data_IF_829852505786
#
_entry.id   IF_829852505786
#
_cell.length_a   1.000
_cell.length_b   1.000
_cell.length_c   1.000
_cell.angle_alpha   90.00
_cell.angle_beta   90.00
_cell.angle_gamma   90.00
#
_symmetry.space_group_name_H-M   'P 1'
#
loop_
_entity.id
_entity.type
_entity.pdbx_description
1 polymer ?
#
# COMPACT_ATOMS: atom_id res chain seq x y z
N UNK A 1 -11.31 -9.67 15.34
CA UNK A 1 -12.17 -10.81 14.61
C UNK A 1 -13.94 -11.04 14.88
N UNK A 2 -13.87 -11.04 16.33
CA UNK A 2 -15.47 -11.05 16.51
C UNK A 2 -16.63 -10.25 16.11
N UNK A 3 -15.99 -8.90 15.86
CA UNK A 3 -16.89 -7.43 15.40
C UNK A 3 -17.25 -8.18 14.26
N UNK A 4 -16.15 -8.73 13.21
CA UNK A 4 -16.58 -8.77 11.74
C UNK A 4 -17.35 -10.00 11.75
N UNK A 5 -17.48 -10.94 11.98
CA UNK A 5 -18.03 -12.30 11.85
C UNK A 5 -19.75 -11.65 12.60
N UNK A 6 -20.06 -11.34 13.70
CA UNK A 6 -21.46 -10.76 14.21
C UNK A 6 -21.75 -9.84 12.95
N UNK A 7 -21.15 -8.73 12.29
CA UNK A 7 -21.49 -7.88 11.41
C UNK A 7 -22.15 -9.04 9.79
N UNK A 8 -20.94 -9.59 9.38
CA UNK A 8 -21.52 -10.99 8.04
C UNK A 8 -22.65 -11.92 8.46
N UNK A 9 -22.82 -11.87 10.11
CA UNK A 9 -24.04 -12.98 10.19
C UNK A 9 -25.42 -11.86 10.10
N UNK A 10 -25.59 -10.84 10.39
CA UNK A 10 -26.54 -9.67 10.43
C UNK A 10 -26.79 -9.15 8.73
N UNK A 11 -25.76 -9.00 7.96
CA UNK A 11 -25.81 -9.01 6.59
C UNK A 11 -26.13 -9.91 6.09
N UNK A 12 -25.81 -11.22 6.37
CA UNK A 12 -26.00 -12.59 5.49
C UNK A 12 -27.68 -12.81 5.96
N UNK A 13 -28.23 -12.49 7.26
CA UNK A 13 -29.91 -13.27 7.55
C UNK A 13 -30.63 -11.99 7.12
N UNK A 14 -30.41 -10.69 6.78
CA UNK A 14 -31.15 -9.44 5.90
C UNK A 14 -30.88 -9.90 4.40
N UNK A 15 -29.85 -10.29 3.98
CA UNK A 15 -29.93 -10.76 2.42
C UNK A 15 -30.71 -11.65 2.45
N UNK A 16 -30.48 -13.17 3.35
CA UNK A 16 -31.41 -14.16 3.28
C UNK A 16 -33.03 -13.41 3.20
N UNK A 17 -33.13 -12.47 4.06
CA UNK A 17 -34.74 -12.32 4.33
C UNK A 17 -35.17 -11.25 2.88
N UNK A 18 -34.75 -10.57 2.51
CA UNK A 18 -34.40 -9.91 1.24
C UNK A 18 -34.81 -10.91 0.09
N UNK A 19 -33.80 -12.09 -0.17
CA UNK A 19 -34.24 -12.85 -1.15
C UNK A 19 -35.08 -14.24 -0.49
N UNK A 20 -35.59 -14.10 0.42
CA UNK A 20 -36.72 -15.03 0.43
C UNK A 20 -37.44 -15.24 -0.25
N UNK A 21 -38.64 -14.09 -0.34
CA UNK A 21 -39.71 -14.41 -1.40
C UNK A 21 -39.34 -14.52 -2.78
N UNK A 22 -38.04 -14.14 -3.45
CA UNK A 22 -37.83 -14.99 -4.61
C UNK A 22 -36.93 -16.62 -4.94
N UNK A 23 -36.70 -16.75 -3.49
CA UNK A 23 -36.57 -18.47 -3.41
C UNK A 23 -37.38 -18.88 -3.57
N UNK A 24 -38.72 -18.67 -2.81
CA UNK A 24 -40.01 -19.05 -2.30
C UNK A 24 -40.85 -19.32 -3.75
N UNK A 25 -40.60 -18.80 -5.02
CA UNK A 25 -41.50 -18.92 -6.04
C UNK A 25 -40.50 -19.52 -7.28
N UNK A 26 -40.62 -20.50 -7.84
CA UNK A 26 -39.78 -21.56 -8.37
C UNK A 26 -39.62 -21.21 -9.75
N UNK A 27 -40.40 -20.23 -10.13
CA UNK A 27 -39.86 -19.60 -11.44
C UNK A 27 -39.20 -18.70 -11.08
N UNK A 28 -39.01 -17.95 -10.49
CA UNK A 28 -38.23 -17.10 -10.06
C UNK A 28 -36.71 -17.32 -9.60
N UNK A 29 -36.80 -18.02 -8.97
CA UNK A 29 -35.43 -18.89 -8.42
C UNK A 29 -34.38 -19.18 -9.84
N UNK A 30 -35.17 -19.98 -10.97
CA UNK A 30 -33.57 -19.75 -11.85
C UNK A 30 -33.26 -18.89 -12.37
N UNK A 31 -34.39 -17.67 -12.90
CA UNK A 31 -33.53 -16.21 -12.79
C UNK A 31 -32.97 -15.61 -12.02
N UNK A 32 -32.92 -15.58 -10.60
CA UNK A 32 -32.43 -14.90 -9.12
C UNK A 32 -31.18 -15.59 -9.00
N UNK A 33 -31.04 -17.19 -9.43
CA UNK A 33 -29.83 -17.87 -9.50
C UNK A 33 -28.81 -17.78 -10.25
N UNK A 34 -29.44 -17.33 -11.20
CA UNK A 34 -28.43 -17.05 -13.51
C UNK A 34 -27.55 -15.72 -12.84
N UNK A 35 -28.87 -14.76 -12.40
CA UNK A 35 -28.15 -13.39 -12.23
C UNK A 35 -26.96 -13.39 -11.02
N UNK A 36 -27.52 -13.88 -10.13
CA UNK A 36 -26.38 -14.26 -8.70
C UNK A 36 -25.09 -14.33 -9.36
N UNK A 37 -24.98 -15.68 -10.12
CA UNK A 37 -24.07 -16.15 -10.53
C UNK A 37 -23.29 -15.10 -11.27
N UNK A 38 -23.88 -14.38 -12.41
CA UNK A 38 -23.56 -13.13 -13.12
C UNK A 38 -22.88 -11.98 -12.48
N UNK A 39 -23.73 -11.40 -11.59
CA UNK A 39 -22.98 -10.72 -10.39
C UNK A 39 -21.96 -11.13 -9.54
N UNK A 40 -22.04 -12.21 -9.20
CA UNK A 40 -20.95 -12.82 -8.09
C UNK A 40 -19.91 -12.93 -9.31
N UNK A 41 -19.20 -13.92 -10.74
CA UNK A 41 -18.53 -14.05 -11.51
C UNK A 41 -18.21 -12.40 -11.68
N UNK A 42 -18.87 -11.42 -11.97
CA UNK A 42 -18.36 -9.66 -12.35
C UNK A 42 -17.82 -9.39 -10.87
N UNK A 43 -18.28 -9.55 -9.90
CA UNK A 43 -17.46 -8.89 -8.69
C UNK A 43 -15.90 -9.99 -8.01
N UNK A 44 -16.13 -11.20 -8.49
CA UNK A 44 -14.91 -11.67 -8.30
C UNK A 44 -13.87 -11.48 -9.52
N UNK A 45 -14.20 -11.21 -10.80
CA UNK A 45 -13.30 -10.65 -11.66
C UNK A 45 -12.93 -8.96 -11.19
N UNK A 46 -13.79 -8.43 -10.72
CA UNK A 46 -13.79 -6.44 -10.43
C UNK A 46 -12.51 -6.93 -9.14
N UNK A 47 -12.73 -7.61 -8.45
CA UNK A 47 -11.89 -8.22 -7.11
C UNK A 47 -10.41 -8.19 -7.61
N UNK A 48 -10.45 -9.25 -8.41
CA UNK A 48 -8.87 -10.07 -8.90
C UNK A 48 -8.46 -8.29 -9.62
N UNK A 49 -8.94 -7.65 -10.45
CA UNK A 49 -8.57 -6.73 -11.30
C UNK A 49 -8.32 -5.44 -10.50
N UNK A 50 -8.97 -4.91 -9.65
CA UNK A 50 -8.48 -4.39 -8.06
C UNK A 50 -6.93 -4.52 -7.74
N UNK A 51 -7.21 -5.78 -7.44
CA UNK A 51 -5.86 -6.29 -6.78
C UNK A 51 -4.98 -6.06 -7.64
N UNK A 52 -4.61 -5.92 -8.84
CA UNK A 52 -3.87 -5.75 -9.64
C UNK A 52 -3.49 -4.59 -9.85
N UNK A 53 -4.57 -3.72 -9.61
CA UNK A 53 -4.11 -2.36 -9.67
C UNK A 53 -3.98 -1.61 -8.89
N UNK A 54 -3.80 -2.40 -7.45
CA UNK A 54 -3.94 -1.42 -6.76
C UNK A 54 -1.71 -1.06 -6.48
N UNK A 55 -1.49 -0.43 -7.57
CA UNK A 55 0.12 -0.13 -7.29
C UNK A 55 -0.19 0.47 -5.54
N UNK A 56 -0.03 0.23 -4.62
CA UNK A 56 -0.07 0.74 -3.50
C UNK A 56 1.41 1.96 -3.87
N UNK A 57 0.84 2.96 -3.78
CA UNK A 57 1.34 4.56 -4.38
C UNK A 57 2.18 4.65 -2.74
N UNK A 58 3.55 5.13 -3.19
CA UNK A 58 4.41 5.27 -1.94
C UNK A 58 3.94 6.41 -1.12
N UNK A 59 3.71 6.03 0.57
CA UNK A 59 3.57 6.85 1.32
C UNK A 59 3.79 8.10 1.63
N UNK A 60 3.04 9.58 1.40
CA UNK A 60 4.10 10.77 1.30
C UNK A 60 4.77 10.45 2.91
N UNK A 61 5.03 10.11 3.58
CA UNK A 61 6.56 10.00 4.58
C UNK A 61 7.63 9.68 3.63
N UNK A 62 7.18 8.77 2.78
CA UNK A 62 8.45 8.19 2.20
C UNK A 62 8.83 8.96 0.85
N UNK A 63 8.03 9.64 -0.04
CA UNK A 63 8.38 10.82 -0.70
C UNK A 63 9.00 11.83 -0.22
N UNK A 64 8.53 12.47 1.05
CA UNK A 64 9.50 13.59 1.45
C UNK A 64 10.27 13.07 2.10
N UNK A 65 10.73 12.24 2.92
CA UNK A 65 11.70 11.26 3.16
C UNK A 65 12.99 11.31 2.32
N UNK A 66 12.72 10.58 0.90
CA UNK A 66 13.68 10.76 -0.16
C UNK A 66 13.82 12.09 -0.62
N UNK A 67 13.34 12.99 -0.76
CA UNK A 67 13.87 14.25 -1.35
C UNK A 67 14.61 15.26 -0.15
N UNK A 68 14.15 14.56 1.06
CA UNK A 68 14.92 15.15 2.46
C UNK A 68 16.48 14.68 2.34
N UNK A 69 16.55 13.40 2.18
CA UNK A 69 17.78 12.81 2.17
C UNK A 69 18.88 12.82 0.70
N UNK A 70 18.25 13.14 -0.49
CA UNK A 70 18.71 13.43 -1.92
C UNK A 70 19.49 15.00 -1.77
N UNK A 71 18.47 15.71 -0.95
CA UNK A 71 19.70 16.91 -0.63
C UNK A 71 20.81 17.13 0.43
N UNK A 72 21.03 15.78 1.30
CA UNK A 72 22.40 15.68 1.66
C UNK A 72 23.47 15.50 0.57
N UNK A 73 24.59 16.50 1.44
CA UNK A 73 25.60 16.53 0.55
C UNK A 73 26.29 15.68 0.28
N UNK A 74 26.51 15.05 1.67
CA UNK A 74 27.40 13.79 1.33
C UNK A 74 26.94 12.84 0.71
N UNK A 75 25.99 12.00 0.46
CA UNK A 75 25.31 11.22 -0.59
C UNK A 75 25.68 11.58 -2.19
N UNK A 76 25.33 13.24 -2.16
CA UNK A 76 25.27 13.67 -3.78
C UNK A 76 27.09 13.44 -3.99
N UNK A 77 27.80 13.38 -3.00
CA UNK A 77 29.64 13.21 -3.51
C UNK A 77 29.70 11.40 -3.44
N UNK A 78 29.14 11.04 -2.99
CA UNK A 78 29.22 9.28 -3.65
C UNK A 78 28.27 8.86 -4.54
N UNK A 79 27.19 9.48 -5.07
CA UNK A 79 26.50 8.83 -6.05
C UNK A 79 26.42 9.74 -7.39
N UNK A 80 27.25 10.98 -7.28
CA UNK A 80 27.04 11.98 -8.53
C UNK A 80 25.37 12.04 -8.53
N UNK A 81 25.87 12.44 -10.18
CA UNK A 81 24.00 13.23 -10.49
C UNK A 81 22.95 12.09 -9.91
N UNK A 82 21.84 12.36 -9.71
CA UNK A 82 21.02 11.48 -9.34
C UNK A 82 20.17 10.98 -10.33
N UNK A 83 19.98 9.56 -10.15
CA UNK A 83 19.18 9.45 -11.47
C UNK A 83 17.94 8.34 -11.13
N UNK A 84 17.84 7.77 -10.21
CA UNK A 84 16.86 6.91 -9.71
C UNK A 84 16.77 5.97 -8.44
N UNK A 85 15.77 6.33 -7.76
CA UNK A 85 15.55 5.57 -5.97
C UNK A 85 14.57 4.30 -6.50
N UNK A 86 15.43 3.49 -5.79
CA UNK A 86 14.88 2.05 -6.19
C UNK A 86 14.71 1.54 -4.63
N UNK A 87 13.62 0.75 -4.41
CA UNK A 87 12.79 0.23 -3.00
C UNK A 87 12.10 -0.68 -3.50
N UNK A 88 11.72 -1.45 -2.23
CA UNK A 88 10.87 -2.79 -2.22
C UNK A 88 9.99 -2.25 -1.40
N UNK A 89 8.23 -2.56 -1.84
CA UNK A 89 6.68 -2.07 -1.70
C UNK A 89 6.93 -2.76 -0.43
N UNK A 90 7.32 -3.77 0.39
CA UNK A 90 7.70 -4.54 1.55
C UNK A 90 7.92 -4.03 2.69
N UNK A 91 9.18 -3.03 1.93
CA UNK A 91 10.03 -1.77 2.61
C UNK A 91 9.41 -0.47 3.31
N UNK A 92 8.16 -0.12 2.48
CA UNK A 92 7.53 0.88 2.59
C UNK A 92 7.01 1.39 4.06
N UNK A 93 7.41 2.15 4.83
CA UNK A 93 6.50 2.41 6.21
C UNK A 93 5.17 2.55 5.80
N UNK A 94 4.34 2.38 7.16
CA UNK A 94 2.98 2.22 7.15
C UNK A 94 2.41 3.96 7.31
N UNK A 95 1.22 4.41 6.28
CA UNK A 95 0.69 5.87 6.19
C UNK A 95 0.55 6.27 7.73
N UNK A 96 0.30 5.20 9.08
CA UNK A 96 0.40 5.46 10.15
C UNK A 96 1.19 5.68 11.19
N UNK A 97 2.91 5.18 9.96
CA UNK A 97 3.79 5.42 11.23
C UNK A 97 5.07 6.93 11.21
N UNK A 98 5.29 7.54 12.65
CA UNK A 98 5.21 8.13 13.04
C UNK A 98 6.09 7.58 14.21
N UNK A 99 8.29 8.10 14.38
CA UNK A 99 9.22 8.25 13.10
C UNK A 99 8.70 6.73 12.11
N UNK A 100 8.45 7.17 10.85
CA UNK A 100 8.47 6.36 9.94
C UNK A 100 9.74 5.84 9.55
N UNK A 101 10.41 4.52 9.09
CA UNK A 101 12.01 3.82 9.13
C UNK A 101 11.23 3.83 7.64
N UNK A 102 12.91 4.38 6.93
CA UNK A 102 12.52 4.31 5.35
C UNK A 102 14.33 3.66 4.46
N UNK A 103 13.77 2.53 3.87
CA UNK A 103 14.78 1.41 3.43
C UNK A 103 15.12 1.73 1.75
N UNK A 104 16.18 2.30 1.00
CA UNK A 104 15.53 2.44 -0.05
C UNK A 104 17.19 2.43 -0.62
N UNK A 105 16.99 2.31 -2.16
CA UNK A 105 18.62 2.66 -2.89
C UNK A 105 18.61 3.68 -3.75
N UNK A 106 19.49 5.04 -3.32
CA UNK A 106 19.82 5.75 -4.35
C UNK A 106 20.94 5.51 -5.69
N UNK A 107 20.31 5.67 -6.74
CA UNK A 107 21.80 5.49 -7.68
C UNK A 107 21.30 6.47 -8.11
N UNK A 108 23.18 6.91 -8.41
CA UNK A 108 23.48 7.97 -9.59
C UNK A 108 24.31 7.81 -10.75
N UNK A 109 24.91 8.87 -11.29
CA UNK A 109 26.35 8.32 -12.10
C UNK A 109 27.44 7.82 -11.82
N UNK A 110 27.81 7.60 -10.77
CA UNK A 110 29.22 7.95 -10.50
C UNK A 110 28.78 5.89 -9.61
N UNK A 111 27.75 5.77 -8.82
CA UNK A 111 27.54 5.16 -8.07
C UNK A 111 26.10 4.88 -7.58
N UNK A 112 26.39 3.75 -6.80
CA UNK A 112 24.46 3.41 -5.49
C UNK A 112 24.95 3.50 -4.16
N UNK A 113 23.96 3.96 -3.39
CA UNK A 113 24.46 3.97 -1.77
C UNK A 113 22.84 3.40 -1.54
N UNK A 114 22.84 2.29 -0.37
CA UNK A 114 21.61 2.28 0.43
C UNK A 114 21.51 2.88 1.44
N UNK A 115 20.35 3.39 2.19
CA UNK A 115 20.34 4.04 3.10
C UNK A 115 19.11 3.91 3.66
N UNK A 116 19.52 3.89 5.07
CA UNK A 116 18.21 4.05 6.02
C UNK A 116 17.96 5.40 6.46
N UNK A 117 16.93 5.62 6.87
CA UNK A 117 16.25 6.82 7.09
C UNK A 117 15.58 7.14 7.69
N UNK A 118 15.08 7.67 8.94
CA UNK A 118 14.29 7.71 9.92
C UNK A 118 13.56 9.39 9.65
N UNK A 119 12.50 9.32 9.44
CA UNK A 119 11.52 10.98 8.95
C UNK A 119 10.43 10.64 9.82
N UNK A 120 10.04 11.84 11.05
CA UNK A 120 9.26 12.37 12.04
C UNK A 120 8.02 13.18 11.39
N UNK A 121 7.09 12.79 11.97
CA UNK A 121 6.19 14.15 11.17
C UNK A 121 5.72 15.18 12.65
N UNK A 122 6.26 16.58 12.43
CA UNK A 122 5.91 17.53 12.92
C UNK A 122 4.73 18.10 13.63
N UNK A 123 4.80 19.00 14.74
CA UNK A 123 3.68 19.43 15.26
C UNK A 123 2.55 20.40 13.72
N UNK A 124 3.56 20.97 12.99
CA UNK A 124 3.42 21.85 12.15
C UNK A 124 2.05 20.70 10.50
N UNK A 125 2.86 19.48 10.83
CA UNK A 125 2.88 18.21 9.68
C UNK A 125 3.91 18.01 8.64
N UNK A 126 4.72 19.32 8.85
CA UNK A 126 5.98 19.21 7.74
C UNK A 126 6.62 17.46 8.33
N UNK A 127 7.47 16.77 7.43
CA UNK A 127 8.15 15.93 7.70
C UNK A 127 9.53 16.40 7.96
N UNK A 128 10.58 15.91 9.10
CA UNK A 128 11.78 16.14 9.29
C UNK A 128 12.89 15.04 9.54
N UNK A 129 14.06 14.83 8.59
CA UNK A 129 14.80 13.75 9.13
C UNK A 129 15.58 14.01 10.68
N UNK A 130 15.20 12.83 10.89
CA UNK A 130 15.78 12.19 12.68
C UNK A 130 16.68 11.71 12.47
N UNK A 131 17.31 10.49 11.88
CA UNK A 131 18.75 9.80 11.64
C UNK A 131 18.73 9.56 10.34
N UNK A 132 19.83 9.39 9.91
CA UNK A 132 20.08 8.81 8.78
C UNK A 132 21.00 7.99 8.69
N UNK A 133 21.15 6.67 8.24
CA UNK A 133 22.67 5.86 8.60
C UNK A 133 22.67 5.20 7.43
N UNK A 134 23.81 5.53 6.77
CA UNK A 134 24.28 4.59 5.31
C UNK A 134 24.79 3.21 5.55
N UNK A 135 23.60 2.11 4.90
CA UNK A 135 24.12 0.77 4.87
C UNK A 135 25.04 0.47 3.91
N UNK A 136 26.32 0.13 4.60
CA UNK A 136 27.59 0.10 3.98
C UNK A 136 27.38 -0.47 2.34
N UNK A 137 27.78 -0.57 1.60
CA UNK A 137 28.05 -0.32 -0.23
C UNK A 137 27.69 -2.61 -0.28
N UNK A 138 26.67 -2.76 -0.79
CA UNK A 138 26.76 -4.23 -1.55
C UNK A 138 27.58 -4.19 -2.50
N UNK A 139 28.46 -4.56 -2.05
CA UNK A 139 30.10 -4.93 -3.08
C UNK A 139 31.24 -4.12 -3.23
N UNK A 140 32.09 -4.66 -2.60
CA UNK A 140 33.54 -4.52 -2.91
C UNK A 140 33.87 -5.40 -4.27
#
# INVERSE_FOLDING_TARGET
MAKAVIILFVVSGVLYFLFYPFLKNRVNRKKTLRWFLIVYGAALLFSTISYYFSEEKPPESFLQGVELVKQQPQLTSKIGQFKQVVYNNEDLPRPSDNPAILKFTLQGTSGAVQVEAKVAKGSRGGWYLTETAEVSPLYN
#
